data_IF_668773580125
#
_entry.id   IF_668773580125
#
_cell.length_a   1.000
_cell.length_b   1.000
_cell.length_c   1.000
_cell.angle_alpha   90.00
_cell.angle_beta   90.00
_cell.angle_gamma   90.00
#
_symmetry.space_group_name_H-M   'P 1'
#
loop_
_entity.id
_entity.type
_entity.pdbx_description
1 polymer ?
#
# COMPACT_ATOMS: atom_id res chain seq x y z
N UNK A 1 -34.84 50.50 60.12
CA UNK A 1 -36.19 50.43 59.75
C UNK A 1 -35.90 48.95 60.41
N UNK A 2 -35.60 48.03 61.69
CA UNK A 2 -37.20 47.63 62.13
C UNK A 2 -38.06 46.39 61.74
N UNK A 3 -37.87 45.34 61.72
CA UNK A 3 -38.50 44.80 63.29
C UNK A 3 -37.24 43.27 63.26
N UNK A 4 -36.61 43.04 64.08
CA UNK A 4 -37.35 42.23 65.62
C UNK A 4 -37.49 40.47 65.30
N UNK A 5 -36.72 40.02 65.97
CA UNK A 5 -36.55 38.87 66.54
C UNK A 5 -38.08 38.16 66.99
N UNK A 6 -38.59 36.79 66.65
CA UNK A 6 -39.30 35.90 67.92
C UNK A 6 -38.50 34.59 67.36
N UNK A 7 -37.90 34.18 68.73
CA UNK A 7 -37.20 32.74 68.95
C UNK A 7 -38.27 32.32 69.68
N UNK A 8 -39.21 31.14 69.34
CA UNK A 8 -39.82 29.95 69.94
C UNK A 8 -40.00 28.56 69.89
N UNK A 9 -39.35 28.82 71.05
CA UNK A 9 -38.65 26.97 71.39
C UNK A 9 -40.17 26.38 71.75
N UNK A 10 -40.15 25.17 70.62
CA UNK A 10 -41.28 23.97 70.96
C UNK A 10 -40.32 23.21 71.35
N UNK A 11 -40.02 22.67 72.27
CA UNK A 11 -39.67 21.10 72.49
C UNK A 11 -40.52 20.00 72.71
N UNK A 12 -40.80 19.04 72.54
CA UNK A 12 -41.37 17.97 72.41
C UNK A 12 -42.68 17.95 71.74
N UNK A 13 -42.99 15.97 70.94
CA UNK A 13 -43.46 15.48 70.63
C UNK A 13 -42.63 14.31 70.14
N UNK A 14 -41.90 13.38 70.57
CA UNK A 14 -41.18 12.49 69.60
C UNK A 14 -42.57 11.50 68.98
N UNK A 15 -42.87 11.28 67.70
CA UNK A 15 -43.27 10.57 66.59
C UNK A 15 -41.98 10.23 65.65
N UNK A 16 -41.22 8.97 66.11
CA UNK A 16 -40.40 8.59 64.87
C UNK A 16 -41.40 7.88 63.64
N UNK A 17 -41.70 8.64 63.34
CA UNK A 17 -42.16 7.99 61.97
C UNK A 17 -41.08 8.65 60.79
N UNK A 18 -40.64 7.80 60.70
CA UNK A 18 -39.45 7.35 59.42
C UNK A 18 -40.17 7.37 58.47
N UNK A 19 -40.80 8.72 57.64
CA UNK A 19 -41.28 8.16 56.41
C UNK A 19 -39.59 8.07 55.70
N UNK A 20 -39.49 6.28 55.48
CA UNK A 20 -39.08 6.23 54.42
C UNK A 20 -39.18 6.23 53.67
N UNK A 21 -39.20 7.29 52.29
CA UNK A 21 -39.06 7.13 51.16
C UNK A 21 -38.70 5.97 50.33
N UNK A 22 -39.35 4.99 49.93
CA UNK A 22 -39.06 3.75 49.96
C UNK A 22 -38.20 3.76 48.36
N UNK A 23 -36.91 3.40 48.61
CA UNK A 23 -36.13 2.84 47.61
C UNK A 23 -36.30 2.16 46.82
N UNK A 24 -37.08 2.44 45.76
CA UNK A 24 -37.54 1.29 45.05
C UNK A 24 -36.98 -0.09 44.65
N UNK A 25 -37.90 -1.32 44.99
CA UNK A 25 -36.93 -2.35 44.53
C UNK A 25 -36.43 -2.26 42.82
N UNK A 26 -35.08 -2.39 42.90
CA UNK A 26 -34.12 -2.50 41.64
C UNK A 26 -35.33 -3.18 40.43
N UNK A 27 -35.21 -4.50 40.89
CA UNK A 27 -36.13 -5.22 39.83
C UNK A 27 -37.35 -5.19 39.49
N UNK A 28 -38.28 -4.38 40.17
CA UNK A 28 -39.32 -4.32 40.16
C UNK A 28 -39.73 -2.51 38.92
N UNK A 29 -38.65 -1.36 39.26
CA UNK A 29 -38.27 -0.50 38.36
C UNK A 29 -37.57 -1.11 36.90
N UNK A 30 -36.59 -1.97 37.01
CA UNK A 30 -36.27 -2.06 35.76
C UNK A 30 -37.61 -2.54 34.68
N UNK A 31 -37.88 -4.29 35.70
CA UNK A 31 -39.24 -4.56 35.22
C UNK A 31 -39.93 -3.87 34.01
N UNK A 32 -40.31 -2.81 34.54
CA UNK A 32 -41.63 -2.11 33.96
C UNK A 32 -40.67 -0.90 32.41
N UNK A 33 -39.10 -0.77 33.01
CA UNK A 33 -38.82 0.04 32.51
C UNK A 33 -38.49 -0.87 31.02
N UNK A 34 -38.31 -2.20 31.12
CA UNK A 34 -37.63 -2.79 29.65
C UNK A 34 -38.93 -3.45 29.32
N UNK A 35 -40.09 -3.61 29.67
CA UNK A 35 -40.78 -4.16 29.40
C UNK A 35 -42.03 -3.17 28.35
N UNK A 36 -41.73 -1.88 28.66
CA UNK A 36 -41.88 -0.99 27.43
C UNK A 36 -41.02 -0.92 26.80
N UNK A 37 -39.39 -0.81 26.58
CA UNK A 37 -38.51 -0.86 25.82
C UNK A 37 -38.62 -2.21 24.80
N UNK A 38 -38.68 -3.70 25.33
CA UNK A 38 -39.14 -4.66 24.57
C UNK A 38 -40.52 -4.52 23.73
N UNK A 39 -41.44 -3.73 23.88
CA UNK A 39 -42.36 -3.19 23.42
C UNK A 39 -42.08 -2.46 22.16
N UNK A 40 -41.08 -1.63 22.32
CA UNK A 40 -40.43 -0.38 21.28
C UNK A 40 -41.41 0.43 21.83
N UNK A 41 -42.20 0.74 23.22
CA UNK A 41 -42.92 2.09 23.40
C UNK A 41 -41.59 2.78 23.87
N UNK A 42 -40.77 3.37 23.05
CA UNK A 42 -39.64 4.56 23.80
C UNK A 42 -40.29 5.54 24.55
N UNK A 43 -41.17 6.18 24.03
CA UNK A 43 -41.45 7.58 24.50
C UNK A 43 -41.71 6.88 26.04
N UNK A 44 -42.41 5.91 26.51
CA UNK A 44 -42.86 5.93 28.16
C UNK A 44 -41.71 5.09 28.65
N UNK A 45 -40.88 4.48 28.06
CA UNK A 45 -39.94 3.92 28.60
C UNK A 45 -38.91 4.39 28.90
N UNK A 46 -38.36 5.23 28.18
CA UNK A 46 -37.33 6.76 28.64
C UNK A 46 -36.83 7.49 29.73
N UNK A 47 -37.81 8.12 30.37
CA UNK A 47 -38.00 8.34 31.71
C UNK A 47 -37.63 7.60 32.46
N UNK A 48 -38.27 6.10 31.98
CA UNK A 48 -38.59 4.97 33.50
C UNK A 48 -36.79 4.60 33.33
N UNK A 49 -36.44 4.61 32.29
CA UNK A 49 -34.77 4.11 31.92
C UNK A 49 -33.86 4.88 32.56
N UNK A 50 -34.12 6.49 32.41
CA UNK A 50 -33.27 7.24 33.59
C UNK A 50 -33.37 6.68 34.69
N UNK A 51 -34.71 6.85 35.52
CA UNK A 51 -34.45 6.52 36.69
C UNK A 51 -34.05 5.53 37.24
N UNK A 52 -33.96 4.38 36.48
CA UNK A 52 -33.57 3.00 36.59
C UNK A 52 -31.85 3.46 36.32
N UNK A 53 -31.42 4.21 35.61
CA UNK A 53 -29.65 4.54 36.08
C UNK A 53 -29.57 5.44 36.94
N UNK A 54 -30.54 6.17 36.81
CA UNK A 54 -30.06 7.33 38.52
C UNK A 54 -30.10 6.25 40.03
N UNK A 55 -31.07 5.28 39.89
CA UNK A 55 -31.49 4.76 41.04
C UNK A 55 -30.48 3.30 41.51
N UNK A 56 -30.67 2.56 39.92
CA UNK A 56 -30.19 1.75 40.28
C UNK A 56 -28.77 1.24 39.15
N UNK A 57 -27.95 2.07 38.92
CA UNK A 57 -26.89 1.94 37.72
C UNK A 57 -26.36 1.00 37.23
N UNK A 58 -25.73 0.35 38.81
CA UNK A 58 -25.24 -1.34 38.76
C UNK A 58 -26.26 -2.27 38.47
N UNK A 59 -27.58 -2.09 38.34
CA UNK A 59 -28.23 -3.04 38.42
C UNK A 59 -28.26 -4.23 36.68
N UNK A 60 -28.42 -3.83 35.75
CA UNK A 60 -28.44 -4.72 34.54
C UNK A 60 -28.01 -3.33 33.33
N UNK A 61 -26.51 -4.39 32.62
CA UNK A 61 -26.43 -3.41 31.56
C UNK A 61 -27.50 -3.32 30.28
N UNK A 62 -28.27 -4.04 31.00
CA UNK A 62 -29.64 -3.81 29.76
C UNK A 62 -30.38 -2.64 29.45
N UNK A 63 -29.81 -1.68 30.85
CA UNK A 63 -30.79 -0.47 31.17
C UNK A 63 -30.08 0.83 30.33
N UNK A 64 -28.15 0.57 30.28
CA UNK A 64 -27.84 1.29 28.92
C UNK A 64 -28.15 1.08 27.62
N UNK A 65 -28.66 -0.50 27.19
CA UNK A 65 -28.64 -1.02 26.02
C UNK A 65 -29.92 -0.60 25.34
N UNK A 66 -31.04 -0.50 26.52
CA UNK A 66 -32.20 -0.07 26.12
C UNK A 66 -32.47 2.09 26.16
N UNK A 67 -31.69 2.31 27.24
CA UNK A 67 -31.46 4.11 26.95
C UNK A 67 -30.97 4.62 25.29
N UNK A 68 -30.27 3.68 24.97
CA UNK A 68 -29.30 3.87 23.35
C UNK A 68 -30.31 3.94 23.03
N UNK A 69 -31.41 2.72 22.50
CA UNK A 69 -32.65 2.76 21.31
C UNK A 69 -33.18 3.49 21.84
N UNK A 70 -33.99 4.49 22.99
CA UNK A 70 -34.75 5.03 23.24
C UNK A 70 -34.19 6.25 22.78
N UNK A 71 -33.02 6.55 23.25
CA UNK A 71 -32.29 7.84 22.76
C UNK A 71 -32.60 7.93 20.94
N UNK A 72 -31.59 7.01 20.49
CA UNK A 72 -32.05 7.06 19.11
C UNK A 72 -32.92 7.34 18.58
N UNK A 73 -34.02 6.51 18.74
CA UNK A 73 -35.73 6.84 18.24
C UNK A 73 -35.93 8.36 18.82
N UNK A 74 -35.88 8.95 19.83
CA UNK A 74 -36.52 10.50 19.94
C UNK A 74 -35.29 11.31 18.84
N UNK A 75 -33.91 11.18 18.96
CA UNK A 75 -33.53 11.89 17.94
C UNK A 75 -33.81 11.79 16.58
N UNK A 76 -34.94 10.65 15.99
CA UNK A 76 -35.54 10.64 14.64
C UNK A 76 -36.15 11.53 14.74
N UNK A 77 -36.50 13.29 15.61
CA UNK A 77 -37.35 13.77 15.08
C UNK A 77 -37.11 15.25 15.93
N UNK A 78 -36.01 14.71 16.55
CA UNK A 78 -35.69 15.88 17.93
C UNK A 78 -35.03 16.96 16.65
N UNK A 79 -35.31 18.61 17.13
CA UNK A 79 -34.38 19.39 16.48
C UNK A 79 -34.26 20.31 17.91
N UNK A 80 -33.10 21.58 17.37
CA UNK A 80 -32.52 22.41 18.10
C UNK A 80 -31.82 22.06 19.15
N UNK A 81 -32.37 22.32 20.54
CA UNK A 81 -32.06 22.19 22.00
C UNK A 81 -32.33 20.45 22.29
N UNK A 82 -32.91 20.08 21.88
CA UNK A 82 -33.69 19.13 22.27
C UNK A 82 -32.76 17.96 21.95
N UNK A 83 -32.43 17.91 20.43
CA UNK A 83 -30.95 17.41 19.89
C UNK A 83 -30.04 17.48 20.37
N UNK A 84 -29.66 18.81 21.21
CA UNK A 84 -27.93 18.42 21.81
C UNK A 84 -28.29 17.99 23.16
N UNK A 85 -29.45 18.05 23.97
CA UNK A 85 -29.65 17.22 24.75
C UNK A 85 -29.51 16.04 24.98
N UNK A 86 -30.55 15.46 23.91
CA UNK A 86 -30.88 14.42 23.44
C UNK A 86 -29.20 13.40 23.12
N UNK A 87 -28.50 14.09 22.65
CA UNK A 87 -26.99 13.80 22.23
C UNK A 87 -25.75 13.76 23.52
N UNK A 88 -26.28 14.43 24.06
CA UNK A 88 -25.50 14.53 25.42
C UNK A 88 -25.63 13.46 26.22
N UNK A 89 -26.87 13.33 26.57
CA UNK A 89 -27.48 12.36 27.27
C UNK A 89 -26.65 10.99 26.73
N UNK A 90 -27.00 10.76 25.12
CA UNK A 90 -26.36 9.31 24.51
C UNK A 90 -24.50 9.11 24.97
N UNK A 91 -23.88 10.50 24.99
CA UNK A 91 -22.56 10.27 25.24
C UNK A 91 -22.70 9.75 27.13
N UNK A 92 -23.19 10.15 27.74
CA UNK A 92 -23.33 9.82 29.18
C UNK A 92 -23.89 8.76 29.38
N UNK A 93 -24.90 8.25 28.34
CA UNK A 93 -25.27 6.83 28.74
C UNK A 93 -24.14 5.54 28.20
N UNK A 94 -23.13 6.35 26.92
CA UNK A 94 -21.94 5.45 26.85
C UNK A 94 -20.71 5.22 27.44
N UNK A 95 -20.57 6.47 28.38
CA UNK A 95 -19.43 6.52 29.48
C UNK A 95 -20.20 6.07 30.97
N UNK A 96 -20.93 5.69 31.27
CA UNK A 96 -21.51 5.51 32.36
C UNK A 96 -21.48 3.56 32.06
N UNK A 97 -21.57 3.39 30.97
CA UNK A 97 -21.53 2.06 30.58
C UNK A 97 -20.45 1.26 30.29
N UNK A 98 -19.30 2.30 29.52
CA UNK A 98 -17.81 1.69 29.88
C UNK A 98 -17.18 2.13 31.28
N UNK A 99 -17.36 2.80 32.04
CA UNK A 99 -17.16 2.63 33.85
C UNK A 99 -17.81 1.48 34.64
N UNK A 100 -19.57 1.56 34.58
CA UNK A 100 -20.00 0.41 35.42
C UNK A 100 -19.97 -0.99 34.79
N UNK A 101 -19.79 -1.01 33.40
CA UNK A 101 -19.86 -2.73 32.62
C UNK A 101 -18.87 -2.71 32.00
N UNK A 102 -17.44 -2.54 32.38
CA UNK A 102 -15.94 -2.75 30.95
C UNK A 102 -15.86 -3.90 30.61
N UNK A 103 -16.35 -5.00 31.01
CA UNK A 103 -15.53 -6.12 30.95
C UNK A 103 -16.69 -7.09 30.24
N UNK A 104 -18.05 -5.75 29.59
CA UNK A 104 -19.39 -6.48 28.75
C UNK A 104 -19.56 -5.45 27.81
N UNK A 105 -18.44 -4.74 27.53
CA UNK A 105 -18.47 -3.34 26.65
C UNK A 105 -17.00 -3.28 26.00
N UNK A 106 -17.37 -3.41 24.38
CA UNK A 106 -16.51 -3.82 23.26
C UNK A 106 -15.72 -2.08 23.58
N UNK A 107 -14.97 -1.74 24.38
CA UNK A 107 -14.72 -0.26 24.72
C UNK A 107 -14.18 0.38 23.40
N UNK A 108 -13.39 -0.10 21.93
CA UNK A 108 -13.53 0.84 21.03
C UNK A 108 -14.26 0.97 20.42
N UNK A 109 -15.34 0.34 19.81
CA UNK A 109 -16.76 0.42 19.32
C UNK A 109 -17.66 1.60 20.23
N UNK A 110 -17.39 1.73 21.27
CA UNK A 110 -17.85 2.57 22.34
C UNK A 110 -17.86 3.72 22.22
N UNK A 111 -15.95 3.84 22.29
CA UNK A 111 -15.36 5.36 21.90
C UNK A 111 -15.55 6.12 20.29
N UNK A 112 -15.48 5.04 19.74
CA UNK A 112 -15.72 5.51 18.15
C UNK A 112 -17.08 5.47 17.64
N UNK A 113 -18.46 5.05 18.71
CA UNK A 113 -19.52 5.61 18.27
C UNK A 113 -19.79 6.85 19.31
N UNK A 114 -19.28 7.34 20.49
CA UNK A 114 -18.90 8.49 20.81
C UNK A 114 -18.65 9.80 20.22
N UNK A 115 -17.63 9.24 19.61
CA UNK A 115 -16.47 10.24 18.84
C UNK A 115 -17.14 10.58 17.72
N UNK A 116 -17.70 9.28 16.89
CA UNK A 116 -18.99 9.73 15.93
C UNK A 116 -19.33 10.72 16.08
N UNK A 117 -20.79 10.60 16.94
CA UNK A 117 -21.37 11.31 18.06
C UNK A 117 -20.86 13.10 18.53
N UNK A 118 -19.71 12.97 18.75
CA UNK A 118 -19.33 14.40 18.83
C UNK A 118 -18.47 15.32 17.42
N UNK A 119 -18.51 13.89 16.46
CA UNK A 119 -18.19 15.03 15.43
C UNK A 119 -19.16 15.33 14.31
N UNK A 120 -20.12 14.04 14.23
CA UNK A 120 -21.02 14.43 13.45
C UNK A 120 -22.03 15.99 13.93
N UNK A 121 -21.63 16.18 14.85
CA UNK A 121 -22.89 17.46 16.30
C UNK A 121 -21.81 18.26 16.21
N UNK A 122 -20.40 18.50 15.77
CA UNK A 122 -19.71 19.35 16.08
C UNK A 122 -19.43 19.63 17.45
N UNK A 123 -19.12 18.66 18.84
CA UNK A 123 -19.39 19.15 20.38
C UNK A 123 -17.85 18.62 20.42
N UNK A 124 -17.26 19.96 21.08
CA UNK A 124 -15.94 20.14 21.41
C UNK A 124 -15.26 20.14 20.74
N UNK A 125 -13.86 20.56 20.80
CA UNK A 125 -12.24 20.80 19.39
C UNK A 125 -12.29 19.70 18.76
N UNK A 126 -12.00 19.93 17.68
CA UNK A 126 -11.16 19.32 17.28
C UNK A 126 -10.05 18.38 17.51
N UNK A 127 -9.79 18.73 18.76
CA UNK A 127 -8.46 17.87 19.51
C UNK A 127 -9.03 16.76 20.25
N UNK A 128 -9.75 17.48 20.98
CA UNK A 128 -11.36 16.61 21.61
C UNK A 128 -11.52 15.17 21.45
N UNK A 129 -12.21 15.36 19.56
CA UNK A 129 -12.87 14.84 18.69
C UNK A 129 -11.57 13.68 18.11
N UNK A 130 -10.17 14.21 18.13
CA UNK A 130 -9.79 13.30 17.40
C UNK A 130 -8.97 12.68 18.66
N UNK A 131 -8.64 12.82 19.93
CA UNK A 131 -8.70 11.85 21.31
C UNK A 131 -9.28 10.84 21.49
N UNK A 132 -10.67 11.43 21.14
CA UNK A 132 -11.83 10.32 21.24
C UNK A 132 -11.96 9.56 20.34
N UNK A 133 -11.52 9.57 19.06
CA UNK A 133 -10.93 8.57 17.85
C UNK A 133 -9.47 7.70 18.30
N UNK A 134 -8.57 8.29 19.11
CA UNK A 134 -7.49 7.78 19.34
C UNK A 134 -7.35 6.88 20.19
N UNK A 135 -8.43 7.23 21.10
CA UNK A 135 -8.40 6.22 22.58
C UNK A 135 -8.64 5.12 22.11
N UNK A 136 -10.12 5.03 20.92
CA UNK A 136 -10.78 3.69 20.37
C UNK A 136 -9.47 2.84 19.77
N UNK A 137 -8.99 3.89 19.01
CA UNK A 137 -7.55 2.87 18.21
C UNK A 137 -6.85 2.25 19.20
N UNK A 138 -5.90 3.36 20.18
CA UNK A 138 -5.20 2.88 21.38
C UNK A 138 -5.71 1.79 22.49
N UNK A 139 -6.44 1.69 23.01
CA UNK A 139 -6.97 1.33 23.87
C UNK A 139 -7.71 -0.11 23.09
N UNK A 140 -8.74 -0.03 22.87
CA UNK A 140 -9.04 -1.39 21.60
C UNK A 140 -9.26 -1.08 20.19
N UNK A 141 -8.03 -1.54 19.52
CA UNK A 141 -8.37 -1.08 17.90
C UNK A 141 -8.85 -2.19 17.26
N UNK A 142 -9.03 -3.60 17.79
CA UNK A 142 -9.87 -4.56 17.52
C UNK A 142 -11.31 -4.53 17.31
N UNK A 143 -11.81 -3.45 17.89
CA UNK A 143 -13.15 -2.80 17.97
C UNK A 143 -13.76 -1.97 17.22
N UNK A 144 -12.56 -1.02 16.76
CA UNK A 144 -12.52 0.27 16.04
C UNK A 144 -12.82 -0.30 14.55
N UNK A 145 -13.68 -0.57 14.05
CA UNK A 145 -14.19 -1.10 12.72
C UNK A 145 -15.39 -0.08 12.11
N UNK A 146 -15.58 0.73 12.28
CA UNK A 146 -16.41 1.96 11.64
C UNK A 146 -15.39 2.30 10.62
N UNK A 147 -15.73 1.98 9.27
CA UNK A 147 -15.14 2.88 8.14
C UNK A 147 -15.75 4.51 8.64
N UNK A 148 -16.78 5.10 8.86
CA UNK A 148 -17.15 6.30 8.97
C UNK A 148 -15.81 7.14 9.77
N UNK A 149 -15.95 6.51 11.22
CA UNK A 149 -15.02 6.49 12.15
C UNK A 149 -13.80 6.52 11.96
N UNK A 150 -12.86 5.42 11.13
CA UNK A 150 -11.65 5.50 10.97
C UNK A 150 -11.29 6.94 9.72
N UNK A 151 -12.36 7.09 8.88
CA UNK A 151 -12.78 8.44 7.79
C UNK A 151 -12.26 9.66 8.79
N UNK A 152 -13.17 9.77 9.93
CA UNK A 152 -13.20 11.21 10.82
C UNK A 152 -11.87 10.98 11.90
N UNK A 153 -11.74 10.09 11.52
CA UNK A 153 -10.17 9.77 12.76
C UNK A 153 -9.39 10.73 11.76
N UNK A 154 -9.07 10.47 10.39
CA UNK A 154 -8.25 10.89 9.76
C UNK A 154 -8.06 12.53 8.99
N UNK A 155 -9.89 12.39 9.34
CA UNK A 155 -9.76 13.80 8.65
C UNK A 155 -9.83 14.99 9.85
N UNK A 156 -10.00 14.71 11.01
CA UNK A 156 -9.78 15.52 11.88
C UNK A 156 -8.02 15.95 12.17
N UNK A 157 -7.14 14.96 12.05
CA UNK A 157 -5.64 15.26 11.63
C UNK A 157 -5.48 16.21 10.53
N UNK A 158 -5.99 16.14 9.50
CA UNK A 158 -5.57 16.67 8.58
C UNK A 158 -6.65 18.14 8.78
N UNK A 159 -7.80 18.24 9.38
CA UNK A 159 -8.01 19.48 9.40
C UNK A 159 -7.10 20.41 10.83
N UNK A 160 -6.78 19.55 11.96
CA UNK A 160 -5.90 19.97 12.78
C UNK A 160 -4.36 20.89 12.04
N UNK A 161 -3.79 19.79 10.97
CA UNK A 161 -2.93 20.20 10.16
C UNK A 161 -2.86 21.04 9.16
N UNK A 162 -4.05 21.55 8.70
CA UNK A 162 -4.48 22.98 7.94
C UNK A 162 -4.83 24.42 9.24
N UNK A 163 -4.96 23.91 10.34
CA UNK A 163 -4.91 24.74 11.32
C UNK A 163 -3.48 25.08 12.08
N UNK A 164 -2.68 24.56 11.72
CA UNK A 164 -1.34 24.55 12.05
C UNK A 164 -1.02 23.99 13.35
N UNK A 165 -1.90 22.95 13.74
CA UNK A 165 -2.01 22.25 15.24
C UNK A 165 -1.20 21.18 15.30
N UNK A 166 -1.06 20.95 14.09
CA UNK A 166 -0.82 19.65 13.74
C UNK A 166 0.76 19.43 12.84
N UNK A 167 1.67 18.44 12.97
CA UNK A 167 2.58 18.81 11.58
C UNK A 167 2.57 17.89 10.15
N UNK A 168 3.26 18.00 8.84
CA UNK A 168 2.61 16.80 7.83
C UNK A 168 2.84 15.69 8.26
N UNK A 169 4.28 15.33 8.89
CA UNK A 169 4.50 13.98 9.97
C UNK A 169 3.07 13.58 10.54
N UNK A 170 2.73 14.34 11.17
CA UNK A 170 1.61 13.34 12.25
C UNK A 170 0.77 13.02 11.26
N UNK A 171 0.13 13.97 10.18
CA UNK A 171 -0.74 13.63 9.08
C UNK A 171 -0.63 12.56 7.90
N UNK A 172 0.97 11.98 7.80
CA UNK A 172 1.11 11.16 7.55
C UNK A 172 1.56 9.70 8.58
N UNK A 173 1.48 9.64 9.36
CA UNK A 173 1.66 8.69 10.56
C UNK A 173 0.34 8.00 10.83
N UNK A 174 -0.68 9.02 11.11
CA UNK A 174 -2.35 9.13 11.14
C UNK A 174 -2.85 8.04 9.74
N UNK A 175 -2.18 8.49 8.62
CA UNK A 175 -2.95 7.98 6.95
C UNK A 175 -2.31 6.30 7.29
N UNK A 176 -0.99 5.69 8.11
CA UNK A 176 -0.55 4.56 7.85
C UNK A 176 -1.13 3.70 8.88
N UNK A 177 -1.57 4.51 9.68
CA UNK A 177 -2.55 3.75 11.31
C UNK A 177 -4.10 3.58 10.68
N UNK A 178 -4.27 4.39 10.05
CA UNK A 178 -5.93 4.22 9.06
C UNK A 178 -5.98 3.71 8.28
N UNK A 179 -4.58 3.34 7.42
CA UNK A 179 -4.98 2.40 6.35
C UNK A 179 -4.81 1.32 6.56
N UNK A 180 -3.60 0.67 7.49
CA UNK A 180 -3.84 -0.47 7.86
C UNK A 180 -4.86 -0.91 8.30
N UNK A 181 -5.23 0.11 9.55
CA UNK A 181 -6.89 -0.72 10.05
C UNK A 181 -7.87 -1.11 9.04
N UNK A 182 -7.88 0.07 7.98
CA UNK A 182 -9.13 -0.36 6.64
C UNK A 182 -8.19 -1.92 6.24
N UNK A 183 -6.77 -1.79 5.92
CA UNK A 183 -6.68 -2.97 5.51
C UNK A 183 -6.87 -4.41 6.01
N UNK A 184 -6.76 -4.35 7.30
CA UNK A 184 -7.00 -5.29 8.03
C UNK A 184 -8.33 -5.80 8.63
N UNK A 185 -9.59 -4.30 8.29
CA UNK A 185 -10.56 -4.92 8.22
C UNK A 185 -11.48 -5.82 7.01
N UNK A 186 -10.81 -4.69 5.92
CA UNK A 186 -11.22 -5.29 4.95
C UNK A 186 -10.71 -6.81 4.22
N UNK A 187 -9.32 -7.35 4.94
CA UNK A 187 -9.20 -8.68 5.21
C UNK A 187 -9.83 -9.76 5.79
N UNK A 188 -10.24 -9.14 7.38
CA UNK A 188 -10.70 -9.87 8.06
C UNK A 188 -12.69 -9.94 7.50
N UNK A 189 -12.86 -8.99 6.96
CA UNK A 189 -14.40 -9.36 6.16
C UNK A 189 -14.31 -10.47 5.09
N UNK A 190 -13.04 -10.28 4.08
CA UNK A 190 -12.88 -11.16 2.92
C UNK A 190 -12.78 -12.17 3.39
N UNK A 191 -12.44 -12.96 4.21
CA UNK A 191 -12.15 -14.30 4.46
C UNK A 191 -12.69 -14.77 5.33
N UNK A 192 -13.94 -13.78 6.41
CA UNK A 192 -15.24 -14.13 6.92
C UNK A 192 -16.16 -14.70 5.55
N UNK A 193 -16.16 -13.80 4.43
CA UNK A 193 -17.46 -13.93 3.45
C UNK A 193 -16.76 -15.49 2.68
N UNK A 194 -15.53 -15.81 2.23
CA UNK A 194 -14.97 -16.75 1.35
C UNK A 194 -16.07 -18.21 1.52
N UNK A 195 -16.09 -18.46 2.86
CA UNK A 195 -16.73 -19.66 3.39
C UNK A 195 -18.20 -19.76 2.59
N UNK A 196 -18.66 -18.56 2.57
CA UNK A 196 -20.29 -18.64 2.49
C UNK A 196 -20.52 -18.31 0.76
N UNK A 197 -19.58 -17.78 0.06
CA UNK A 197 -19.50 -17.65 -0.97
C UNK A 197 -19.18 -18.88 -1.84
N UNK A 198 -18.29 -19.31 -1.48
CA UNK A 198 -17.87 -20.73 -1.60
C UNK A 198 -19.25 -21.99 -1.38
N UNK A 199 -19.95 -21.62 -0.70
CA UNK A 199 -21.54 -22.42 -0.15
C UNK A 199 -22.59 -21.87 -1.45
N UNK A 200 -22.49 -20.51 -1.57
CA UNK A 200 -23.46 -20.44 -2.51
C UNK A 200 -22.84 -20.64 -4.08
N UNK A 201 -21.78 -20.70 -4.39
CA UNK A 201 -21.19 -21.13 -5.73
C UNK A 201 -21.33 -22.47 -5.79
N UNK A 202 -21.16 -23.73 -4.77
CA UNK A 202 -21.58 -24.98 -4.63
C UNK A 202 -23.33 -25.19 -5.22
N UNK A 203 -24.14 -23.81 -4.72
CA UNK A 203 -25.76 -24.26 -4.62
C UNK A 203 -26.51 -25.17 -3.56
N UNK A 204 -25.69 -24.78 -2.44
CA UNK A 204 -26.15 -25.12 -0.89
C UNK A 204 -27.24 -23.82 -0.49
N UNK A 205 -28.16 -24.20 -0.13
CA UNK A 205 -28.96 -23.07 0.47
C UNK A 205 -28.59 -22.48 1.77
N UNK A 206 -28.49 -20.96 1.76
CA UNK A 206 -27.92 -19.86 2.71
C UNK A 206 -29.32 -20.01 3.74
N UNK A 207 -28.71 -20.28 5.24
CA UNK A 207 -29.60 -19.47 6.24
C UNK A 207 -29.62 -18.04 6.19
N UNK A 208 -30.78 -18.01 7.03
CA UNK A 208 -31.25 -16.02 6.81
C UNK A 208 -29.95 -15.62 7.50
N UNK A 209 -29.36 -15.94 8.26
CA UNK A 209 -28.09 -15.43 9.44
C UNK A 209 -26.66 -15.35 8.23
N UNK A 210 -26.75 -16.31 7.11
CA UNK A 210 -25.80 -16.57 6.39
C UNK A 210 -25.58 -15.14 5.37
N UNK A 211 -27.10 -15.26 4.69
CA UNK A 211 -27.37 -13.84 3.88
C UNK A 211 -27.15 -12.49 4.17
N UNK A 212 -27.88 -12.68 5.56
CA UNK A 212 -27.76 -11.09 5.95
C UNK A 212 -25.85 -10.93 6.56
N UNK A 213 -25.19 -11.50 7.07
CA UNK A 213 -23.97 -11.43 7.09
C UNK A 213 -23.23 -11.41 5.95
N UNK A 214 -23.22 -11.81 4.54
CA UNK A 214 -23.04 -12.07 3.29
C UNK A 214 -22.85 -9.98 2.75
N UNK A 215 -24.33 -9.73 3.12
CA UNK A 215 -25.00 -8.29 2.37
C UNK A 215 -24.14 -7.04 3.69
N UNK A 216 -23.90 -7.65 4.83
CA UNK A 216 -23.33 -6.69 5.74
C UNK A 216 -22.02 -6.53 5.60
N UNK A 217 -20.84 -7.86 5.20
CA UNK A 217 -19.50 -7.73 4.69
C UNK A 217 -19.60 -6.65 3.18
N UNK A 218 -20.45 -6.96 2.61
CA UNK A 218 -20.33 -6.24 1.21
C UNK A 218 -20.70 -4.65 1.17
N UNK A 219 -21.41 -4.51 1.93
CA UNK A 219 -21.52 -3.21 2.35
C UNK A 219 -20.32 -2.39 3.12
N UNK A 220 -20.08 -2.90 4.39
CA UNK A 220 -18.77 -2.49 4.85
C UNK A 220 -17.47 -2.37 3.89
N UNK A 221 -16.81 -3.63 3.38
CA UNK A 221 -16.04 -3.77 2.05
C UNK A 221 -16.25 -2.54 0.82
N UNK A 222 -17.64 -2.05 0.62
CA UNK A 222 -17.91 -0.79 -0.17
C UNK A 222 -17.51 -0.20 0.29
N UNK A 223 -17.88 0.71 1.53
CA UNK A 223 -17.44 1.88 2.38
C UNK A 223 -16.14 1.60 2.96
N UNK A 224 -15.48 0.94 2.98
CA UNK A 224 -13.59 1.02 3.39
C UNK A 224 -12.95 1.35 2.09
N UNK A 225 -13.71 0.84 1.25
CA UNK A 225 -13.03 0.85 -0.38
C UNK A 225 -13.37 2.78 -0.82
N UNK A 226 -14.52 3.19 -0.36
CA UNK A 226 -15.01 4.78 -0.80
C UNK A 226 -13.95 5.45 0.40
N UNK A 227 -13.94 5.07 1.46
CA UNK A 227 -13.18 5.80 2.48
C UNK A 227 -11.86 5.32 2.78
N UNK A 228 -11.06 4.68 1.80
CA UNK A 228 -9.35 4.94 1.48
C UNK A 228 -9.39 5.46 0.13
N UNK A 229 -10.29 5.56 -0.96
CA UNK A 229 -10.46 6.34 -1.69
C UNK A 229 -10.73 7.96 -1.18
N UNK A 230 -11.38 8.37 -0.75
CA UNK A 230 -11.35 10.15 0.09
C UNK A 230 -9.96 10.03 1.06
N UNK A 231 -9.67 9.13 1.91
CA UNK A 231 -8.43 9.29 2.63
C UNK A 231 -7.56 9.69 1.96
N UNK A 232 -6.63 8.69 0.88
CA UNK A 232 -6.32 8.88 -0.51
C UNK A 232 -6.17 10.47 -1.66
N UNK A 233 -7.19 10.98 -1.50
CA UNK A 233 -7.60 12.19 -1.93
C UNK A 233 -7.09 13.41 -1.34
N UNK A 234 -7.68 12.86 0.04
CA UNK A 234 -6.74 14.27 1.23
C UNK A 234 -5.18 14.19 0.92
N UNK A 235 -5.15 12.85 1.64
CA UNK A 235 -3.09 13.03 1.07
C UNK A 235 -2.61 13.27 -0.20
N UNK A 236 -3.47 12.86 -1.03
CA UNK A 236 -2.79 13.03 -2.23
C UNK A 236 -2.29 14.70 -2.72
N UNK A 237 -3.36 15.56 -1.93
CA UNK A 237 -3.13 16.65 -2.38
C UNK A 237 -2.27 17.61 -1.75
N UNK A 238 -1.55 16.80 -0.21
CA UNK A 238 -0.58 17.01 0.22
C UNK A 238 0.86 16.12 0.23
N UNK A 239 0.72 15.31 -0.06
CA UNK A 239 1.66 14.04 -0.90
C UNK A 239 2.50 14.62 -1.93
N UNK A 240 3.00 15.90 -2.45
CA UNK A 240 3.94 15.99 -3.65
C UNK A 240 5.09 15.99 -3.60
N UNK A 241 6.38 15.97 -3.94
CA UNK A 241 7.52 15.80 -4.10
C UNK A 241 8.19 17.03 -2.97
N UNK A 242 7.66 18.40 -3.27
CA UNK A 242 7.72 19.53 -2.35
C UNK A 242 7.53 19.18 -0.71
N UNK A 243 6.68 18.48 -0.34
CA UNK A 243 6.81 17.93 0.93
C UNK A 243 7.23 16.55 1.44
N UNK A 244 7.15 15.99 0.43
CA UNK A 244 8.02 14.75 1.03
C UNK A 244 9.33 14.67 0.96
N UNK A 245 10.45 15.28 0.32
CA UNK A 245 11.20 15.50 -0.06
C UNK A 245 11.97 15.85 1.41
N UNK A 246 11.66 17.13 1.94
CA UNK A 246 11.61 17.86 3.04
C UNK A 246 11.90 16.54 4.35
N UNK A 247 10.19 16.43 4.42
CA UNK A 247 10.06 15.61 5.52
C UNK A 247 11.13 13.99 5.55
N UNK A 248 11.09 13.28 4.26
CA UNK A 248 11.43 12.05 4.83
C UNK A 248 13.26 12.68 4.70
N UNK A 249 13.85 13.45 3.87
CA UNK A 249 15.41 13.93 4.15
C UNK A 249 15.42 14.19 6.11
N UNK A 250 14.21 14.91 6.86
CA UNK A 250 14.70 15.28 7.84
C UNK A 250 15.07 13.63 8.54
N UNK A 251 14.25 13.14 8.55
CA UNK A 251 14.39 11.37 9.01
C UNK A 251 14.87 10.72 8.57
N UNK A 252 15.40 10.57 7.93
CA UNK A 252 16.47 9.40 7.08
C UNK A 252 17.48 9.03 7.82
N UNK A 253 18.75 10.11 8.47
CA UNK A 253 19.41 9.24 9.01
C UNK A 253 19.33 8.99 10.15
N UNK A 254 18.06 8.86 11.01
CA UNK A 254 17.62 8.01 12.24
C UNK A 254 16.99 6.30 11.59
N UNK A 255 16.34 6.85 10.32
CA UNK A 255 15.18 5.59 10.06
C UNK A 255 15.70 4.99 8.99
N UNK A 256 16.80 5.13 8.35
CA UNK A 256 17.76 4.31 7.19
C UNK A 256 18.13 2.94 7.73
N UNK A 257 17.80 2.89 8.50
CA UNK A 257 17.76 1.03 9.23
C UNK A 257 16.46 0.07 9.52
N UNK A 258 15.45 1.59 9.53
CA UNK A 258 13.78 0.80 9.82
C UNK A 258 13.10 -0.06 8.46
N UNK A 259 13.70 -0.94 8.10
CA UNK A 259 12.57 -1.55 6.64
C UNK A 259 11.12 -1.13 6.55
N UNK A 260 10.29 -0.84 7.15
CA UNK A 260 9.02 -0.52 7.08
C UNK A 260 9.36 0.99 6.89
N UNK A 261 9.86 2.04 7.55
CA UNK A 261 9.31 3.24 7.33
C UNK A 261 10.14 3.45 5.64
N UNK A 262 11.41 2.53 5.20
CA UNK A 262 12.16 2.73 3.83
C UNK A 262 11.09 2.33 2.65
N UNK A 263 10.02 1.07 3.27
CA UNK A 263 9.05 0.66 2.31
C UNK A 263 8.28 1.67 1.84
N UNK A 264 8.08 2.16 2.61
CA UNK A 264 6.68 3.55 3.11
C UNK A 264 7.39 4.38 2.33
N UNK A 265 9.02 5.53 2.68
CA UNK A 265 9.17 6.33 2.16
C UNK A 265 9.50 6.16 0.40
N UNK A 266 9.90 5.07 0.14
CA UNK A 266 10.21 4.44 -1.13
C UNK A 266 9.01 4.42 -2.61
N UNK A 267 7.69 3.37 -1.52
CA UNK A 267 6.43 3.77 -2.35
C UNK A 267 5.98 4.96 -2.13
N UNK A 268 6.32 6.32 -1.59
CA UNK A 268 5.63 7.04 -1.52
C UNK A 268 6.46 8.46 -2.28
N UNK A 269 7.31 8.13 -2.35
CA UNK A 269 8.71 9.43 -3.21
C UNK A 269 8.45 8.63 -5.00
N UNK A 270 8.18 7.57 -4.87
CA UNK A 270 8.38 6.77 -6.29
C UNK A 270 6.61 6.97 -6.86
N UNK A 271 5.33 6.56 -5.78
CA UNK A 271 3.66 7.13 -6.77
C UNK A 271 3.48 8.82 -7.14
N UNK A 272 4.80 9.61 -6.07
CA UNK A 272 4.42 10.88 -6.96
C UNK A 272 5.68 11.41 -7.57
N UNK A 273 6.36 10.20 -8.43
CA UNK A 273 7.21 10.95 -9.04
C UNK A 273 8.35 11.54 -8.69
N UNK A 274 8.65 11.44 -7.29
CA UNK A 274 9.93 11.82 -6.95
C UNK A 274 11.47 11.47 -6.94
N UNK A 275 11.49 10.63 -7.91
CA UNK A 275 12.28 9.28 -8.49
C UNK A 275 13.65 10.56 -8.69
N UNK A 276 13.71 11.36 -9.12
CA UNK A 276 15.37 12.03 -9.52
C UNK A 276 15.46 12.85 -8.64
N UNK A 277 15.02 12.94 -7.15
CA UNK A 277 15.56 13.74 -6.43
C UNK A 277 17.01 12.46 -5.35
N UNK A 278 18.35 12.93 -4.92
CA UNK A 278 18.76 12.63 -4.24
C UNK A 278 18.51 11.24 -3.11
N UNK A 279 17.27 12.10 -2.31
CA UNK A 279 16.87 10.88 -1.09
C UNK A 279 15.95 10.11 -1.75
N UNK A 280 15.32 9.92 -2.69
CA UNK A 280 14.73 9.02 -3.37
C UNK A 280 15.84 7.58 -3.50
N UNK A 281 16.75 7.92 -4.39
CA UNK A 281 17.97 7.26 -4.20
C UNK A 281 18.82 6.39 -3.04
N UNK A 282 19.27 7.53 -1.88
CA UNK A 282 19.39 7.37 -0.71
C UNK A 282 18.62 6.02 0.04
N UNK A 283 17.10 6.29 0.00
CA UNK A 283 15.93 5.41 0.44
C UNK A 283 16.26 4.24 -0.31
N UNK A 284 15.85 4.50 -1.67
CA UNK A 284 15.87 2.87 -2.42
C UNK A 284 17.56 2.19 -2.40
N UNK A 285 18.43 2.56 -1.50
CA UNK A 285 20.01 2.00 -1.29
C UNK A 285 19.89 1.59 -0.48
N UNK A 286 19.02 2.04 1.16
CA UNK A 286 18.95 2.09 2.36
C UNK A 286 18.40 0.29 2.49
N UNK A 287 17.14 0.45 1.50
CA UNK A 287 16.22 -0.41 1.54
C UNK A 287 16.69 -1.62 0.71
N UNK A 288 17.52 -1.08 -0.16
CA UNK A 288 18.03 -2.50 -0.69
C UNK A 288 19.71 -3.46 -0.11
N UNK A 289 19.61 -2.48 1.04
CA UNK A 289 21.04 -2.83 1.43
C UNK A 289 20.98 -4.22 2.55
N UNK A 290 19.70 -3.33 2.98
CA UNK A 290 18.71 -4.51 4.43
C UNK A 290 17.38 -5.74 3.64
N UNK A 291 17.19 -5.71 2.57
CA UNK A 291 16.33 -6.51 1.63
C UNK A 291 16.74 -6.47 0.22
N UNK A 292 17.48 -7.09 -0.04
CA UNK A 292 18.48 -7.18 -1.60
C UNK A 292 17.45 -8.46 -2.11
N UNK A 293 17.18 -7.60 -3.72
CA UNK A 293 16.12 -8.21 -4.39
C UNK A 293 16.96 -8.17 -6.22
N UNK A 294 16.34 -8.88 -6.48
CA UNK A 294 17.04 -8.83 -8.17
C UNK A 294 16.41 -7.50 -8.84
N UNK A 295 14.92 -7.34 -8.47
CA UNK A 295 14.13 -5.92 -9.15
C UNK A 295 14.84 -4.92 -8.39
N UNK A 296 14.84 -5.05 -6.97
CA UNK A 296 15.63 -3.46 -6.63
C UNK A 296 16.90 -3.37 -7.09
N UNK A 297 17.97 -4.29 -6.96
CA UNK A 297 19.31 -3.84 -7.58
C UNK A 297 19.23 -3.78 -9.32
N UNK A 298 18.49 -4.04 -10.06
CA UNK A 298 18.01 -3.96 -11.51
C UNK A 298 17.52 -2.42 -11.51
N UNK A 299 16.86 -1.94 -10.89
CA UNK A 299 16.30 -0.42 -10.67
C UNK A 299 17.03 0.77 -10.18
N UNK A 300 18.38 0.14 -9.33
CA UNK A 300 19.14 1.01 -9.06
C UNK A 300 20.22 0.85 -9.95
N UNK A 301 20.02 -0.13 -10.74
CA UNK A 301 21.10 0.28 -11.68
C UNK A 301 20.68 1.05 -13.20
N UNK A 302 19.28 0.42 -12.85
CA UNK A 302 18.52 2.09 -14.55
C UNK A 302 18.83 3.12 -13.52
N UNK A 303 18.45 3.40 -12.56
CA UNK A 303 18.86 4.74 -12.10
C UNK A 303 20.36 5.32 -12.17
N UNK A 304 21.21 4.50 -12.13
CA UNK A 304 23.12 4.99 -12.04
C UNK A 304 23.54 5.23 -13.63
N UNK A 305 22.33 4.11 -14.37
CA UNK A 305 22.62 4.15 -15.93
C UNK A 305 22.46 5.59 -16.21
N UNK A 306 20.74 6.13 -15.97
CA UNK A 306 20.56 7.34 -15.64
C UNK A 306 21.36 8.89 -15.59
N UNK A 307 21.90 8.48 -14.55
CA UNK A 307 22.81 9.48 -13.78
C UNK A 307 23.84 9.45 -14.76
N UNK A 308 24.49 8.41 -15.53
CA UNK A 308 25.74 8.62 -15.84
C UNK A 308 27.02 7.64 -15.48
N UNK A 309 26.46 7.30 -13.80
CA UNK A 309 27.62 6.31 -13.53
C UNK A 309 27.46 4.84 -13.35
N UNK A 310 28.12 4.59 -15.03
CA UNK A 310 27.94 2.99 -15.36
C UNK A 310 28.55 2.32 -14.58
N UNK A 311 29.72 2.77 -13.90
CA UNK A 311 30.35 1.46 -12.48
C UNK A 311 29.59 1.14 -11.85
N UNK A 312 28.84 2.13 -11.03
CA UNK A 312 27.23 1.95 -10.09
C UNK A 312 26.08 0.66 -10.80
N UNK A 313 25.51 1.53 -11.84
CA UNK A 313 25.22 0.65 -12.87
C UNK A 313 25.73 -0.51 -13.41
N UNK A 314 26.61 -1.07 -13.18
CA UNK A 314 27.00 -2.26 -13.57
C UNK A 314 27.60 -3.12 -12.57
N UNK A 315 27.61 -2.71 -11.39
CA UNK A 315 27.73 -2.78 -10.06
C UNK A 315 26.22 -3.74 -9.80
N UNK A 316 25.44 -3.27 -9.79
CA UNK A 316 23.84 -3.09 -9.48
C UNK A 316 23.05 -4.43 -10.61
N UNK A 317 23.76 -3.69 -11.66
CA UNK A 317 23.21 -5.33 -13.08
C UNK A 317 23.49 -6.58 -12.65
N UNK A 318 24.64 -6.56 -12.36
CA UNK A 318 25.69 -7.90 -12.39
C UNK A 318 24.99 -8.61 -10.95
N UNK A 319 24.94 -7.83 -10.07
CA UNK A 319 24.01 -8.25 -8.58
C UNK A 319 22.53 -8.19 -8.97
N UNK A 320 21.97 -7.70 -9.79
CA UNK A 320 20.22 -8.24 -10.52
C UNK A 320 20.71 -9.49 -10.75
N UNK A 321 21.77 -9.54 -11.61
CA UNK A 321 22.00 -10.88 -12.44
C UNK A 321 22.28 -12.35 -11.43
N UNK A 322 22.60 -11.88 -10.35
CA UNK A 322 22.93 -12.80 -9.53
C UNK A 322 22.17 -13.31 -8.60
N UNK A 323 20.80 -12.44 -8.18
CA UNK A 323 19.96 -12.82 -7.40
C UNK A 323 18.77 -12.94 -8.45
N UNK A 324 18.88 -12.95 -9.84
CA UNK A 324 17.68 -13.26 -10.79
C UNK A 324 17.49 -14.83 -10.64
N UNK A 325 16.66 -15.56 -10.49
CA UNK A 325 16.17 -17.13 -10.44
C UNK A 325 15.47 -17.39 -11.91
N UNK A 326 14.96 -16.60 -12.61
CA UNK A 326 14.63 -16.34 -14.08
C UNK A 326 15.35 -16.44 -15.02
N UNK A 327 15.99 -17.31 -15.43
CA UNK A 327 16.71 -17.26 -16.63
C UNK A 327 16.70 -16.58 -17.81
N UNK A 328 15.14 -16.18 -18.37
CA UNK A 328 14.92 -15.33 -19.12
C UNK A 328 15.17 -14.24 -18.79
N UNK A 329 14.82 -13.42 -17.40
CA UNK A 329 14.89 -12.09 -17.12
C UNK A 329 16.60 -11.88 -16.73
N UNK A 330 17.29 -13.34 -16.02
CA UNK A 330 18.49 -12.82 -15.85
C UNK A 330 19.58 -12.24 -17.50
N UNK A 331 19.14 -13.41 -18.76
CA UNK A 331 19.56 -13.20 -20.15
C UNK A 331 19.20 -11.15 -20.16
N UNK A 332 18.27 -11.35 -19.63
CA UNK A 332 17.75 -9.81 -19.93
C UNK A 332 18.54 -8.78 -20.08
N UNK A 333 18.55 -8.73 -18.22
CA UNK A 333 19.88 -8.17 -17.30
C UNK A 333 21.38 -8.24 -18.23
N UNK A 334 21.68 -9.55 -18.45
CA UNK A 334 23.09 -9.21 -19.22
C UNK A 334 22.74 -8.75 -20.62
N UNK A 335 21.87 -9.02 -21.29
CA UNK A 335 21.78 -8.15 -22.60
C UNK A 335 21.89 -6.36 -22.66
N UNK A 336 21.30 -5.88 -21.06
CA UNK A 336 21.39 -4.58 -21.07
C UNK A 336 23.03 -3.88 -20.69
N UNK A 337 23.37 -4.65 -20.08
CA UNK A 337 25.28 -4.56 -19.56
C UNK A 337 25.87 -4.63 -21.25
N UNK A 338 25.28 -5.65 -21.67
CA UNK A 338 26.29 -6.04 -23.09
C UNK A 338 25.72 -4.47 -24.20
N UNK A 339 24.43 -3.75 -24.74
CA UNK A 339 24.07 -2.60 -24.85
C UNK A 339 24.91 -1.46 -24.39
N UNK A 340 24.86 -1.17 -23.01
CA UNK A 340 25.85 -0.51 -22.69
C UNK A 340 27.44 -0.54 -22.86
N UNK A 341 27.87 -1.44 -22.90
CA UNK A 341 29.45 -1.86 -23.19
C UNK A 341 29.42 -1.89 -24.60
N UNK A 342 28.37 -1.78 -25.56
CA UNK A 342 28.43 -2.01 -26.96
C UNK A 342 28.43 -0.27 -27.31
N UNK A 343 27.75 0.52 -26.80
CA UNK A 343 27.07 1.99 -26.92
C UNK A 343 28.44 2.78 -26.37
N UNK A 344 29.63 1.74 -25.57
CA UNK A 344 30.64 2.92 -25.59
C UNK A 344 32.20 2.08 -26.30
N UNK A 345 31.16 1.96 -26.87
CA UNK A 345 32.38 1.25 -28.19
C UNK A 345 33.65 0.09 -27.73
N UNK A 346 33.25 -0.44 -26.91
CA UNK A 346 33.83 -1.54 -26.19
C UNK A 346 32.82 -2.92 -26.09
N UNK A 347 33.06 -3.41 -27.13
CA UNK A 347 32.91 -4.39 -28.44
C UNK A 347 33.40 -5.82 -27.55
N UNK A 348 34.84 -5.72 -27.19
CA UNK A 348 34.73 -6.85 -26.74
C UNK A 348 34.00 -7.45 -25.17
N UNK A 349 34.02 -6.52 -24.74
CA UNK A 349 33.02 -6.78 -23.20
C UNK A 349 31.53 -6.75 -23.69
N UNK A 350 31.28 -6.20 -24.68
CA UNK A 350 29.65 -5.89 -24.92
C UNK A 350 29.36 -7.84 -25.66
N UNK A 351 30.33 -8.34 -25.80
CA UNK A 351 29.74 -9.32 -26.35
C UNK A 351 30.23 -10.66 -25.42
N UNK A 352 31.54 -10.54 -24.66
CA UNK A 352 31.10 -11.04 -23.48
C UNK A 352 29.64 -11.20 -22.42
N UNK A 353 29.26 -10.08 -22.28
CA UNK A 353 27.74 -9.82 -21.64
C UNK A 353 26.34 -10.42 -22.55
N UNK A 354 26.93 -10.56 -24.22
CA UNK A 354 25.92 -11.25 -24.99
C UNK A 354 25.71 -12.83 -24.91
N UNK A 355 27.20 -12.70 -24.83
CA UNK A 355 27.11 -14.24 -24.42
C UNK A 355 26.58 -14.93 -22.89
N UNK A 356 26.81 -14.34 -22.21
CA UNK A 356 26.16 -14.60 -20.85
C UNK A 356 25.09 -14.49 -21.01
N UNK A 357 24.09 -13.51 -21.86
CA UNK A 357 22.56 -13.53 -21.83
C UNK A 357 22.25 -14.73 -23.09
N UNK A 358 23.26 -14.84 -24.28
CA UNK A 358 23.00 -16.25 -24.94
C UNK A 358 23.22 -17.75 -23.70
N UNK A 359 24.12 -17.88 -22.69
CA UNK A 359 23.37 -18.83 -21.77
C UNK A 359 22.82 -19.12 -20.96
N UNK A 360 22.03 -17.93 -20.73
CA UNK A 360 20.75 -17.74 -20.17
C UNK A 360 19.54 -18.37 -21.17
N UNK A 361 19.46 -17.39 -21.97
CA UNK A 361 18.33 -17.66 -23.25
C UNK A 361 19.22 -17.81 -24.17
N UNK A 362 19.46 -19.15 -24.31
CA UNK A 362 19.65 -19.24 -26.39
C UNK A 362 19.16 -18.96 -27.11
N UNK A 363 17.66 -18.60 -26.84
CA UNK A 363 16.93 -18.39 -28.20
C UNK A 363 16.48 -16.68 -27.79
N UNK A 364 17.58 -15.89 -27.59
CA UNK A 364 17.50 -14.84 -27.26
C UNK A 364 18.30 -14.19 -29.02
N UNK A 365 17.55 -13.89 -30.33
CA UNK A 365 18.19 -13.46 -31.42
C UNK A 365 18.29 -12.36 -31.48
N UNK A 366 18.23 -11.20 -30.73
CA UNK A 366 18.52 -10.11 -30.58
C UNK A 366 20.22 -10.06 -29.91
N UNK A 367 20.19 -10.56 -29.04
CA UNK A 367 21.83 -10.70 -28.90
C UNK A 367 22.66 -11.33 -29.88
N UNK A 368 22.43 -12.47 -30.88
CA UNK A 368 23.50 -12.76 -31.78
C UNK A 368 23.09 -11.21 -33.03
N UNK A 369 22.20 -10.70 -33.41
CA UNK A 369 21.79 -9.96 -33.76
C UNK A 369 22.69 -8.59 -33.60
N UNK A 370 23.02 -8.37 -32.75
CA UNK A 370 23.60 -7.38 -31.77
C UNK A 370 25.38 -7.63 -31.87
N UNK A 371 25.71 -9.05 -31.46
CA UNK A 371 27.26 -9.14 -32.08
C UNK A 371 27.00 -9.14 -33.49
N UNK A 372 26.58 -9.65 -34.41
CA UNK A 372 26.77 -9.71 -36.00
C UNK A 372 26.75 -8.15 -36.44
N UNK A 373 25.99 -7.18 -35.76
CA UNK A 373 26.46 -5.57 -36.48
C UNK A 373 27.67 -4.88 -35.68
N UNK A 374 28.34 -5.20 -33.91
CA UNK A 374 29.72 -5.36 -34.04
C UNK A 374 30.36 -5.45 -34.64
N UNK A 375 30.61 -6.82 -35.35
CA UNK A 375 31.71 -7.60 -36.29
C UNK A 375 31.46 -6.68 -37.81
N UNK A 376 30.40 -6.30 -38.26
CA UNK A 376 30.14 -5.87 -39.64
C UNK A 376 30.56 -4.41 -38.92
N UNK A 377 30.37 -3.71 -38.13
CA UNK A 377 30.97 -2.37 -38.17
C UNK A 377 32.44 -2.46 -37.86
N UNK A 378 33.41 -3.80 -37.58
CA UNK A 378 34.53 -3.71 -36.98
C UNK A 378 34.98 -4.51 -38.27
N UNK A 379 34.78 -4.47 -39.45
CA UNK A 379 34.87 -4.90 -40.72
C UNK A 379 36.31 -4.66 -41.60
N UNK A 380 36.70 -2.83 -41.50
CA UNK A 380 37.63 -2.55 -42.12
C UNK A 380 38.66 -2.00 -41.13
N UNK A 381 38.91 -2.52 -40.00
CA UNK A 381 39.68 -2.11 -38.56
C UNK A 381 40.20 -3.96 -38.20
N UNK A 382 39.51 -5.04 -38.75
CA UNK A 382 39.84 -6.24 -39.02
C UNK A 382 40.45 -7.16 -39.69
N UNK A 383 41.45 -7.54 -39.91
CA UNK A 383 42.08 -8.47 -41.28
C UNK A 383 43.16 -8.08 -41.44
N UNK A 384 44.28 -8.66 -41.94
CA UNK A 384 45.41 -8.25 -42.42
C UNK A 384 45.47 -7.94 -43.99
N UNK A 385 44.61 -7.64 -45.02
CA UNK A 385 44.44 -7.12 -46.03
C UNK A 385 43.03 -7.06 -46.46
N UNK A 386 42.60 -6.83 -47.72
CA UNK A 386 41.31 -6.37 -48.10
C UNK A 386 40.32 -7.30 -48.01
N UNK A 387 40.57 -8.70 -48.28
CA UNK A 387 40.00 -9.95 -47.99
C UNK A 387 39.53 -10.32 -47.49
N UNK A 388 40.61 -10.42 -46.51
CA UNK A 388 40.34 -10.90 -44.78
C UNK A 388 39.51 -9.45 -44.00
N UNK A 389 39.72 -8.74 -44.15
CA UNK A 389 38.77 -7.37 -43.42
C UNK A 389 37.41 -7.53 -43.99
N UNK A 390 36.76 -7.99 -45.18
CA UNK A 390 35.95 -7.85 -45.97
C UNK A 390 35.18 -9.63 -45.57
N UNK A 391 35.60 -10.47 -45.39
CA UNK A 391 35.59 -11.76 -44.85
C UNK A 391 34.64 -11.59 -43.22
N UNK A 392 35.09 -11.19 -42.57
CA UNK A 392 34.47 -10.58 -41.65
C UNK A 392 32.40 -10.42 -41.52
N UNK A 393 32.43 -9.96 -42.60
CA UNK A 393 30.81 -10.00 -43.28
C UNK A 393 29.89 -11.51 -43.46
N UNK A 394 31.26 -11.89 -43.63
CA UNK A 394 30.70 -13.53 -43.57
C UNK A 394 30.36 -14.13 -42.23
N UNK A 395 30.81 -14.07 -41.00
CA UNK A 395 30.71 -14.04 -39.49
C UNK A 395 29.44 -13.53 -39.37
N UNK A 396 29.52 -11.98 -39.40
CA UNK A 396 28.77 -11.10 -39.25
C UNK A 396 26.89 -11.61 -40.11
N UNK A 397 27.12 -12.32 -41.20
CA UNK A 397 25.92 -12.79 -41.84
C UNK A 397 25.81 -14.10 -41.09
N UNK A 398 26.49 -15.25 -40.87
CA UNK A 398 26.51 -16.46 -39.60
C UNK A 398 25.79 -15.71 -38.29
N UNK A 399 25.80 -14.99 -37.67
CA UNK A 399 25.30 -14.71 -36.73
C UNK A 399 23.97 -14.22 -37.02
N UNK A 400 24.00 -12.88 -38.20
CA UNK A 400 22.65 -12.92 -38.21
C UNK A 400 21.82 -13.90 -38.51
N UNK A 401 22.11 -14.94 -39.47
CA UNK A 401 21.46 -16.01 -39.79
C UNK A 401 20.89 -16.58 -38.56
N UNK A 402 21.92 -16.84 -37.53
CA UNK A 402 21.73 -17.46 -36.23
C UNK A 402 20.08 -17.10 -35.86
N UNK A 403 20.25 -15.80 -35.38
CA UNK A 403 19.37 -15.05 -34.77
C UNK A 403 18.16 -15.24 -35.34
N UNK A 404 17.80 -15.29 -37.26
CA UNK A 404 16.70 -15.78 -37.31
C UNK A 404 16.29 -17.00 -37.21
N UNK A 405 16.86 -18.20 -37.29
CA UNK A 405 16.45 -19.28 -36.41
C UNK A 405 16.59 -19.37 -35.25
N UNK A 406 16.92 -18.58 -34.84
CA UNK A 406 16.64 -19.05 -32.92
C UNK A 406 15.21 -18.50 -32.15
N UNK A 407 15.29 -17.50 -33.21
CA UNK A 407 13.99 -15.94 -33.29
C UNK A 407 13.47 -15.67 -34.41
N UNK A 408 12.16 -16.66 -33.95
CA UNK A 408 11.70 -16.46 -35.85
C UNK A 408 10.90 -15.27 -35.43
N UNK A 409 10.95 -14.32 -34.68
CA UNK A 409 10.18 -13.31 -33.96
C UNK A 409 10.56 -12.02 -34.74
N UNK A 410 11.98 -12.05 -34.88
CA UNK A 410 13.46 -10.87 -35.57
C UNK A 410 13.64 -11.61 -36.69
N UNK A 411 12.68 -12.75 -37.25
CA UNK A 411 13.63 -13.36 -38.69
C UNK A 411 13.63 -12.57 -39.77
N UNK A 412 12.42 -11.10 -40.26
CA UNK A 412 12.49 -10.48 -40.97
C UNK A 412 13.77 -9.87 -41.35
N UNK A 413 14.03 -9.11 -40.13
CA UNK A 413 14.82 -8.48 -40.14
C UNK A 413 16.30 -8.54 -40.11
N UNK A 414 16.58 -10.18 -38.75
CA UNK A 414 18.00 -10.70 -39.28
C UNK A 414 18.32 -11.25 -40.32
N UNK A 415 17.12 -11.88 -41.33
CA UNK A 415 17.46 -12.21 -42.50
C UNK A 415 17.97 -10.95 -43.26
N UNK A 416 17.41 -9.68 -43.55
CA UNK A 416 17.69 -8.51 -44.41
C UNK A 416 19.00 -8.41 -43.62
N UNK A 417 19.79 -8.20 -42.00
CA UNK A 417 20.90 -7.88 -42.03
C UNK A 417 21.88 -8.77 -42.59
N UNK A 418 21.43 -10.14 -42.35
CA UNK A 418 22.11 -11.39 -43.08
C UNK A 418 22.72 -11.03 -44.88
N UNK A 419 21.77 -11.13 -45.28
CA UNK A 419 21.64 -10.99 -46.82
C UNK A 419 22.45 -9.12 -46.39
N UNK A 420 22.37 -8.28 -46.34
CA UNK A 420 22.99 -7.06 -46.27
C UNK A 420 24.67 -7.72 -46.17
N UNK A 421 25.27 -8.24 -45.28
CA UNK A 421 26.33 -8.82 -44.64
C UNK A 421 26.86 -9.73 -46.02
N UNK A 422 26.17 -10.55 -46.18
CA UNK A 422 26.45 -11.01 -47.61
C UNK A 422 27.14 -10.38 -49.09
N UNK A 423 26.29 -9.35 -48.92
CA UNK A 423 26.41 -8.34 -49.98
C UNK A 423 28.00 -7.97 -50.29
N UNK A 424 28.48 -7.28 -48.86
CA UNK A 424 29.79 -6.74 -48.74
C UNK A 424 30.85 -7.81 -48.49
N UNK A 425 30.82 -9.12 -48.04
CA UNK A 425 31.23 -10.01 -48.26
C UNK A 425 32.09 -10.37 -49.48
N UNK A 426 33.24 -11.15 -49.43
CA UNK A 426 34.12 -11.76 -50.62
C UNK A 426 33.15 -12.47 -51.31
N UNK A 427 33.28 -12.53 -53.07
CA UNK A 427 32.27 -12.89 -53.54
C UNK A 427 33.17 -14.07 -53.99
N UNK A 428 32.76 -15.36 -54.92
CA UNK A 428 33.43 -15.91 -56.00
C UNK A 428 34.59 -15.88 -56.45
N UNK A 429 34.58 -14.29 -57.15
CA UNK A 429 35.54 -14.00 -58.14
C UNK A 429 36.62 -13.54 -56.80
N UNK A 430 36.16 -12.82 -55.56
CA UNK A 430 37.22 -12.61 -54.72
C UNK A 430 38.05 -13.73 -54.10
N UNK A 431 37.74 -14.83 -54.26
CA UNK A 431 38.01 -16.29 -53.40
C UNK A 431 39.02 -16.52 -54.63
N UNK A 432 38.54 -16.52 -55.71
CA UNK A 432 39.60 -17.13 -56.66
C UNK A 432 40.96 -16.09 -57.06
N UNK A 433 41.30 -14.41 -56.61
CA UNK A 433 42.19 -13.92 -57.04
C UNK A 433 42.61 -13.39 -55.26
N UNK A 434 42.18 -14.50 -54.55
CA UNK A 434 42.86 -14.53 -53.30
C UNK A 434 43.84 -16.02 -52.77
N UNK A 435 44.64 -15.84 -51.91
CA UNK A 435 45.12 -17.25 -51.32
C UNK A 435 44.44 -18.13 -50.69
N UNK A 436 43.19 -18.08 -50.36
CA UNK A 436 42.11 -18.66 -49.95
C UNK A 436 41.64 -19.62 -50.90
N UNK A 437 41.32 -20.87 -50.11
CA UNK A 437 40.33 -21.80 -50.82
C UNK A 437 38.92 -21.98 -49.99
N UNK A 438 37.95 -22.74 -51.09
CA UNK A 438 36.61 -22.55 -50.24
C UNK A 438 36.93 -23.81 -49.02
N UNK A 439 36.63 -23.55 -47.99
CA UNK A 439 36.82 -24.56 -46.89
C UNK A 439 37.79 -24.36 -45.85
N UNK A 440 38.74 -23.42 -46.05
CA UNK A 440 39.69 -22.35 -45.76
C UNK A 440 38.93 -21.92 -44.47
N UNK A 441 40.42 -22.06 -43.08
CA UNK A 441 39.68 -20.88 -41.91
C UNK A 441 40.53 -19.21 -42.05
N UNK A 442 39.44 -18.32 -41.97
CA UNK A 442 40.58 -17.06 -41.63
C UNK A 442 40.18 -16.74 -40.19
N UNK A 443 41.19 -16.66 -39.78
CA UNK A 443 41.22 -15.87 -38.04
C UNK A 443 41.90 -14.86 -37.84
N UNK A 444 40.57 -14.05 -37.40
CA UNK A 444 40.67 -12.46 -36.87
C UNK A 444 41.39 -12.42 -35.62
N UNK A 445 42.36 -11.99 -35.24
CA UNK A 445 43.27 -11.36 -34.38
C UNK A 445 42.72 -10.31 -34.05
N UNK A 446 42.10 -9.55 -33.86
CA UNK A 446 41.18 -7.89 -33.23
C UNK A 446 40.80 -8.76 -32.19
N UNK A 447 39.91 -7.41 -31.53
CA UNK A 447 39.13 -7.57 -30.60
C UNK A 447 37.54 -9.43 -30.80
N UNK A 448 37.75 -9.30 -32.77
CA UNK A 448 36.62 -10.03 -32.63
C UNK A 448 37.13 -11.58 -32.53
N UNK A 449 38.74 -12.09 -32.01
CA UNK A 449 38.97 -13.42 -31.79
C UNK A 449 38.55 -14.34 -32.18
N UNK A 450 37.49 -14.51 -33.45
CA UNK A 450 36.80 -15.69 -34.10
C UNK A 450 37.37 -16.00 -35.05
N UNK A 451 37.18 -16.87 -35.66
CA UNK A 451 37.19 -16.95 -37.59
C UNK A 451 36.33 -17.72 -38.38
N UNK A 452 36.28 -17.27 -39.70
CA UNK A 452 34.98 -18.05 -40.62
C UNK A 452 35.55 -18.86 -41.28
N UNK A 453 34.74 -19.90 -42.05
CA UNK A 453 34.84 -20.54 -42.75
C UNK A 453 34.97 -20.16 -44.23
N UNK A 454 35.75 -20.03 -45.38
CA UNK A 454 35.52 -19.40 -46.63
C UNK A 454 33.47 -20.27 -46.73
N UNK A 455 33.11 -19.97 -47.59
CA UNK A 455 32.13 -20.41 -47.34
C UNK A 455 31.86 -20.85 -49.45
N UNK A 456 31.44 -21.95 -49.41
CA UNK A 456 30.77 -22.66 -50.73
C UNK A 456 29.91 -21.63 -51.04
N UNK A 457 29.98 -20.78 -51.77
CA UNK A 457 29.40 -19.56 -52.78
C UNK A 457 28.99 -20.22 -54.32
#
# INVERSE_FOLDING_TARGET
MKKRFLALFAVALMGTGAINAQSGDCATMAALAYDDAKAKNYDAAYPALLKVREECPKYSLATYQYLERAINHKLESATGQEKEDLVEEMIAVWEDRLELYPEKTEKGKVYSDIALLQFDNKIGTKAEQYEAFDRAYTEDKDNFTSPKGLYAYFDLMVEMQDAGERSLQDVFENYDRVFAKIEEEENDAAENLAPLLKKQEEGADLTSKEEKQIKYAEINLSNYSKVKEAINAKLGARADCENLIPLYNKDFEEKKTDVDWLKNANARLSAKDCTEDPLFIQVSEALHQLEPSAKSAYSLGQLAESEGDYTKALKYYNQAAELETNKSDQAKIYYRIANNYKDKGNFSQARSFYNKALNARPSMGSAYLQIASMYAQSANNCGDDTFSKRAVYWLAADYASRAARVDPSIASNANQAAAAYKGRAPQKSDVFQSSYSVGDNISFSCWIGESVRVPNQ
#
